data_IF_106702604113
#
_entry.id   IF_106702604113
#
_cell.length_a   1.000
_cell.length_b   1.000
_cell.length_c   1.000
_cell.angle_alpha   90.00
_cell.angle_beta   90.00
_cell.angle_gamma   90.00
#
_symmetry.space_group_name_H-M   'P 1'
#
loop_
_entity.id
_entity.type
_entity.pdbx_description
1 polymer ?
#
# COMPACT_ATOMS: atom_id res chain seq x y z
N UNK A 1 22.78 5.72 -3.16
CA UNK A 1 21.99 4.35 -2.26
C UNK A 1 20.96 4.80 -2.96
N UNK A 2 20.46 3.48 -3.50
CA UNK A 2 19.26 3.56 -4.50
C UNK A 2 18.06 3.05 -3.54
N UNK A 3 17.40 4.24 -3.26
CA UNK A 3 15.75 3.67 -2.34
C UNK A 3 15.71 2.88 -3.19
N UNK A 4 14.94 1.80 -2.77
CA UNK A 4 14.34 0.75 -3.26
C UNK A 4 13.29 1.79 -3.52
N UNK A 5 12.50 1.43 -4.45
CA UNK A 5 11.35 1.73 -4.87
C UNK A 5 9.68 1.49 -4.00
N UNK A 6 10.10 1.93 -3.11
CA UNK A 6 9.27 1.40 -1.50
C UNK A 6 8.01 2.06 -1.79
N UNK A 7 7.10 1.84 -2.26
CA UNK A 7 5.34 2.37 -2.05
C UNK A 7 5.03 2.65 -0.51
N UNK A 8 6.14 2.41 0.03
CA UNK A 8 6.06 2.83 1.52
C UNK A 8 5.74 4.56 1.80
N UNK A 9 5.44 5.00 2.77
CA UNK A 9 5.34 6.05 3.26
C UNK A 9 6.80 6.56 3.79
N UNK A 10 7.12 5.75 4.60
CA UNK A 10 8.29 5.43 5.56
C UNK A 10 9.29 4.54 5.84
N UNK A 11 10.10 4.45 5.61
CA UNK A 11 11.10 3.00 5.97
C UNK A 11 11.82 3.42 7.20
N UNK A 12 11.69 2.34 7.99
CA UNK A 12 12.71 2.73 9.23
C UNK A 12 14.05 2.40 9.02
N UNK A 13 15.22 2.46 9.58
CA UNK A 13 16.61 2.41 9.10
C UNK A 13 16.75 1.03 8.63
N UNK A 14 16.18 -0.10 9.34
CA UNK A 14 15.85 -1.14 9.24
C UNK A 14 15.23 -1.77 7.86
N UNK A 15 14.60 -0.62 6.52
CA UNK A 15 13.83 -0.78 5.55
C UNK A 15 13.06 -1.12 6.17
N UNK A 16 12.00 -1.56 7.04
CA UNK A 16 11.00 -1.24 7.38
C UNK A 16 9.83 -0.48 6.96
N UNK A 17 8.30 -1.17 6.42
CA UNK A 17 7.29 0.37 6.25
C UNK A 17 6.65 0.62 7.74
N UNK A 18 7.16 1.84 8.04
CA UNK A 18 6.50 2.25 9.35
C UNK A 18 5.13 2.31 9.58
N UNK A 19 4.68 2.47 8.35
CA UNK A 19 2.69 2.41 8.36
C UNK A 19 2.75 1.26 8.05
N UNK A 20 3.38 -0.12 7.74
CA UNK A 20 2.96 -1.75 8.01
C UNK A 20 2.80 -1.62 9.02
N UNK A 21 4.06 -1.16 10.09
CA UNK A 21 4.56 -1.76 10.99
C UNK A 21 2.98 -1.40 12.25
N UNK A 22 2.86 -0.34 12.23
CA UNK A 22 1.52 0.27 12.44
C UNK A 22 0.20 -0.29 11.99
N UNK A 23 -0.10 -1.16 10.98
CA UNK A 23 -1.17 -1.61 10.80
C UNK A 23 -1.75 -3.00 11.63
N UNK A 24 -2.87 -3.04 12.40
CA UNK A 24 -3.11 -4.28 12.90
C UNK A 24 -4.53 -4.61 12.12
N UNK A 25 -4.65 -5.68 12.89
CA UNK A 25 -6.17 -6.24 12.43
C UNK A 25 -6.90 -5.58 12.78
N UNK A 26 -8.60 -5.57 12.46
CA UNK A 26 -9.96 -5.25 12.94
C UNK A 26 -10.12 -5.40 14.06
N UNK A 27 -9.60 -6.59 14.85
CA UNK A 27 -9.76 -7.41 16.27
C UNK A 27 -8.31 -6.37 17.16
N UNK A 28 -7.31 -5.76 16.55
CA UNK A 28 -6.38 -5.27 17.29
C UNK A 28 -5.27 -6.49 18.03
N UNK A 29 -5.81 -7.53 17.64
CA UNK A 29 -4.66 -9.07 18.77
C UNK A 29 -3.65 -8.80 18.09
N UNK A 30 -3.51 -8.82 16.53
CA UNK A 30 -2.45 -8.89 15.58
C UNK A 30 -2.34 -8.29 14.64
N UNK A 31 -1.00 -8.19 13.98
CA UNK A 31 -0.40 -7.23 12.90
C UNK A 31 -1.18 -7.70 11.87
N UNK A 32 -1.29 -6.51 10.94
CA UNK A 32 -2.11 -6.65 10.00
C UNK A 32 -1.49 -7.62 8.57
N UNK A 33 -2.38 -8.41 7.79
CA UNK A 33 -2.11 -9.87 6.98
C UNK A 33 -1.28 -10.84 7.72
N UNK A 34 -1.66 -10.98 9.33
CA UNK A 34 -1.21 -12.18 10.48
C UNK A 34 -2.34 -12.25 11.01
N UNK A 35 -3.41 -12.28 10.77
CA UNK A 35 -4.77 -11.89 11.55
C UNK A 35 -5.31 -13.65 11.61
N UNK A 36 -5.95 -13.64 12.59
CA UNK A 36 -6.06 -14.84 12.92
C UNK A 36 -7.77 -14.84 13.86
N UNK A 37 -8.45 -13.61 13.84
CA UNK A 37 -9.92 -13.33 14.09
C UNK A 37 -10.68 -13.72 12.67
N UNK A 38 -12.32 -13.49 13.14
CA UNK A 38 -13.27 -14.15 12.18
C UNK A 38 -13.09 -12.93 10.84
N UNK A 39 -12.12 -12.15 11.05
CA UNK A 39 -12.32 -11.61 9.55
C UNK A 39 -11.34 -11.49 9.11
N UNK A 40 -10.32 -12.11 9.28
CA UNK A 40 -8.89 -13.27 8.64
C UNK A 40 -8.72 -13.13 7.20
N UNK A 41 -9.49 -14.01 6.80
CA UNK A 41 -9.66 -14.40 5.58
C UNK A 41 -9.75 -13.35 4.67
N UNK A 42 -10.42 -11.33 5.06
CA UNK A 42 -10.53 -11.06 4.23
C UNK A 42 -9.50 -10.24 4.11
N UNK A 43 -8.95 -9.85 6.05
CA UNK A 43 -8.08 -9.26 6.19
C UNK A 43 -6.67 -9.41 5.85
N UNK A 44 -6.37 -10.37 5.84
CA UNK A 44 -4.78 -11.66 4.98
C UNK A 44 -5.08 -11.70 3.73
N UNK A 45 -6.18 -11.54 3.05
CA UNK A 45 -5.88 -11.35 1.51
C UNK A 45 -5.45 -9.95 0.88
N UNK A 46 -4.16 -10.34 0.44
CA UNK A 46 -3.21 -9.44 -0.09
C UNK A 46 -3.66 -9.16 -1.86
N UNK A 47 -4.84 -9.66 -2.10
CA UNK A 47 -5.79 -9.05 -3.50
C UNK A 47 -6.65 -7.68 -3.33
N UNK A 48 -6.69 -7.14 -4.74
CA UNK A 48 -7.70 -6.12 -4.96
C UNK A 48 -6.96 -4.51 -4.20
N UNK A 49 -8.22 -3.58 -4.03
CA UNK A 49 -7.41 -2.12 -3.70
C UNK A 49 -6.84 -2.19 -2.10
N UNK A 50 -6.02 -1.37 -1.41
CA UNK A 50 -5.26 -1.73 -0.25
C UNK A 50 -4.65 -0.21 0.22
N UNK A 51 -4.38 0.14 1.68
CA UNK A 51 -4.10 1.43 1.85
C UNK A 51 -2.67 1.55 1.06
N UNK A 52 -1.87 2.54 1.49
CA UNK A 52 -0.79 2.65 1.25
C UNK A 52 0.65 2.23 1.29
N UNK A 53 0.18 1.44 2.64
CA UNK A 53 1.05 0.84 3.58
C UNK A 53 0.84 -1.24 2.81
N UNK A 54 -0.13 -1.09 1.79
CA UNK A 54 -0.42 -2.30 1.75
C UNK A 54 -0.85 -3.21 2.36
N UNK A 55 -1.03 -3.15 3.89
CA UNK A 55 -1.38 -4.43 4.92
C UNK A 55 -2.87 -4.65 5.09
N UNK A 56 -3.82 -3.38 4.68
CA UNK A 56 -5.19 -3.29 4.63
C UNK A 56 -5.97 -2.78 4.14
N UNK A 57 -7.09 -3.82 3.55
CA UNK A 57 -7.72 -2.87 2.36
C UNK A 57 -8.26 -1.48 2.60
N UNK A 58 -8.38 -0.73 1.42
CA UNK A 58 -8.63 -0.03 1.42
C UNK A 58 -9.80 0.41 2.22
N UNK A 59 -9.87 1.68 2.60
CA UNK A 59 -11.14 2.20 3.68
C UNK A 59 -11.15 1.55 4.90
N UNK A 60 -9.99 0.59 5.13
CA UNK A 60 -10.11 0.18 6.50
C UNK A 60 -8.43 0.28 7.22
N UNK A 61 -7.76 1.27 7.06
CA UNK A 61 -6.66 1.62 7.41
C UNK A 61 -6.36 1.67 9.06
N UNK A 62 -5.95 1.08 9.31
CA UNK A 62 -5.33 1.67 11.28
C UNK A 62 -4.12 2.02 11.35
N UNK A 63 -3.55 2.41 10.65
CA UNK A 63 -1.89 3.31 10.60
C UNK A 63 -2.47 4.62 11.18
N UNK A 64 -1.34 5.40 11.10
CA UNK A 64 -1.35 6.85 11.57
C UNK A 64 -1.87 7.17 10.47
N UNK A 65 -2.23 7.31 9.22
CA UNK A 65 -2.43 7.19 7.91
C UNK A 65 -4.19 7.47 7.85
N UNK A 66 -4.76 6.90 8.83
CA UNK A 66 -5.85 6.11 8.78
C UNK A 66 -6.99 7.23 8.27
N UNK A 67 -7.13 8.30 9.39
CA UNK A 67 -7.76 9.20 8.96
C UNK A 67 -7.95 10.02 7.93
N UNK A 68 -6.77 10.13 6.99
CA UNK A 68 -7.33 10.45 5.71
C UNK A 68 -7.73 9.42 4.61
N UNK A 69 -6.70 8.07 4.65
CA UNK A 69 -6.71 6.92 3.62
C UNK A 69 -8.26 6.20 3.68
N UNK A 70 -8.91 6.40 5.08
CA UNK A 70 -10.23 6.20 5.21
C UNK A 70 -11.46 7.04 4.63
N UNK A 71 -11.49 7.90 4.68
CA UNK A 71 -12.02 9.38 4.15
C UNK A 71 -11.77 9.45 2.80
N UNK A 72 -11.46 8.99 1.85
CA UNK A 72 -11.04 9.13 0.41
C UNK A 72 -12.41 8.65 -0.34
N UNK A 73 -13.54 9.53 -0.16
CA UNK A 73 -14.67 9.08 -1.34
C UNK A 73 -14.81 8.96 -3.17
N UNK A 74 -13.13 8.96 -3.36
CA UNK A 74 -13.34 9.35 -4.79
C UNK A 74 -13.00 8.09 -5.25
N UNK A 75 -13.02 7.58 -6.66
CA UNK A 75 -12.82 6.48 -7.24
C UNK A 75 -10.92 6.06 -7.24
N UNK A 76 -11.04 5.31 -6.42
CA UNK A 76 -9.77 4.98 -6.10
C UNK A 76 -8.91 3.87 -7.10
N UNK A 77 -7.51 3.86 -7.02
CA UNK A 77 -6.45 2.93 -7.87
C UNK A 77 -6.99 1.61 -7.97
N UNK A 78 -7.09 0.40 -8.73
CA UNK A 78 -7.20 -0.69 -7.93
C UNK A 78 -6.13 -1.50 -7.09
N UNK A 79 -5.29 -0.43 -7.10
CA UNK A 79 -4.03 -0.76 -6.43
C UNK A 79 -4.26 -0.29 -4.83
N UNK A 80 -5.29 0.62 -4.54
CA UNK A 80 -5.50 1.36 -3.12
C UNK A 80 -6.37 2.84 -3.23
N UNK A 81 -6.01 3.25 -2.10
CA UNK A 81 -7.06 4.48 -1.74
C UNK A 81 -6.02 5.45 -2.30
N UNK A 82 -5.42 5.62 -3.18
CA UNK A 82 -5.18 6.92 -4.12
C UNK A 82 -6.37 7.38 -4.73
N UNK A 83 -6.41 8.70 -5.60
CA UNK A 83 -7.13 8.37 -6.70
C UNK A 83 -6.87 7.98 -7.92
N UNK A 84 -7.54 7.13 -8.82
CA UNK A 84 -7.10 6.40 -9.82
C UNK A 84 -6.54 7.61 -10.57
N UNK A 85 -6.67 8.66 -10.93
CA UNK A 85 -5.68 9.61 -11.66
C UNK A 85 -4.19 9.77 -11.28
N UNK A 86 -4.06 9.21 -10.37
CA UNK A 86 -2.61 9.22 -9.63
C UNK A 86 -2.47 8.08 -9.14
N UNK A 87 -2.48 7.00 -10.39
CA UNK A 87 -2.08 5.99 -9.72
C UNK A 87 -0.66 5.27 -9.98
N UNK A 88 0.13 5.47 -8.97
CA UNK A 88 1.80 4.88 -9.45
C UNK A 88 1.90 3.65 -8.78
N UNK A 89 1.25 2.87 -8.61
CA UNK A 89 1.48 1.19 -8.06
C UNK A 89 1.79 0.47 -9.08
N UNK A 90 2.78 -0.84 -8.70
CA UNK A 90 3.04 -1.68 -9.90
C UNK A 90 1.87 -2.51 -10.28
N UNK A 91 0.59 -1.88 -10.03
CA UNK A 91 -0.43 -2.96 -10.72
C UNK A 91 -1.01 -1.75 -11.31
N UNK A 92 -0.55 -0.46 -11.67
CA UNK A 92 -1.31 0.82 -12.85
C UNK A 92 -0.60 0.08 -14.35
N UNK A 93 -1.86 -0.32 -15.15
CA UNK A 93 -1.58 -0.44 -16.39
C UNK A 93 -0.81 0.94 -17.16
N UNK A 94 0.70 0.62 -17.37
CA UNK A 94 1.28 1.29 -18.22
C UNK A 94 1.34 2.85 -17.98
N UNK A 95 2.28 2.36 -16.83
CA UNK A 95 3.32 3.69 -16.53
C UNK A 95 4.70 3.31 -17.35
N UNK A 96 4.64 3.55 -18.91
CA UNK A 96 5.47 3.88 -19.94
C UNK A 96 5.33 4.99 -20.11
N UNK A 97 5.58 6.39 -19.00
CA UNK A 97 5.81 7.69 -19.87
C UNK A 97 6.87 7.32 -20.88
N UNK A 98 6.49 8.03 -22.20
CA UNK A 98 7.51 8.12 -23.08
C UNK A 98 8.27 9.32 -22.67
N UNK A 99 8.48 9.63 -21.44
CA UNK A 99 9.62 10.56 -21.48
C UNK A 99 10.60 9.98 -20.43
N UNK A 100 10.19 8.15 -19.91
CA UNK A 100 11.75 7.36 -19.24
C UNK A 100 12.73 7.26 -19.76
N UNK A 101 13.87 7.24 -19.47
CA UNK A 101 14.61 6.53 -20.58
C UNK A 101 15.41 5.36 -19.54
N UNK A 102 15.39 4.07 -19.99
CA UNK A 102 15.77 2.69 -18.94
C UNK A 102 17.45 2.87 -19.46
N UNK A 103 17.66 3.16 -18.51
CA UNK A 103 19.47 3.03 -18.66
C UNK A 103 19.99 2.04 -18.10
N UNK A 104 19.33 1.10 -18.43
CA UNK A 104 19.60 -0.56 -17.52
C UNK A 104 20.24 -1.51 -18.69
N UNK A 105 19.58 -1.50 -19.84
CA UNK A 105 20.02 -1.80 -21.15
C UNK A 105 21.47 -1.84 -22.15
N UNK A 106 21.80 -0.81 -21.45
CA UNK A 106 23.41 -0.42 -21.77
C UNK A 106 24.44 -1.96 -21.81
N UNK A 107 24.66 -1.94 -22.71
CA UNK A 107 25.97 -2.81 -23.14
C UNK A 107 27.13 -2.84 -23.23
#
# INVERSE_FOLDING_TARGET
>A
MVHPTTTCCKTTQDGSCVCAAQAKCSCGQQSALNCSCTKASTENATSGPRCSCRSRPAGQCTCERSVTENQFAGAACPCGSRPEASCTCEKAAGIDSALEVDFTTGA
#
